data_IF_258161362001
#
_entry.id   IF_258161362001
#
_cell.length_a   1.000
_cell.length_b   1.000
_cell.length_c   1.000
_cell.angle_alpha   90.00
_cell.angle_beta   90.00
_cell.angle_gamma   90.00
#
_symmetry.space_group_name_H-M   'P 1'
#
loop_
_entity.id
_entity.type
_entity.pdbx_description
1 polymer ?
#
# COMPACT_ATOMS: atom_id res chain seq x y z
N UNK A 1 -12.78 -18.32 -14.32
CA UNK A 1 -13.77 -18.53 -13.93
C UNK A 1 -14.50 -16.91 -14.33
N UNK A 2 -15.72 -16.63 -14.00
CA UNK A 2 -16.13 -15.36 -14.68
C UNK A 2 -17.61 -14.63 -14.23
N UNK A 3 -17.18 -13.68 -13.84
CA UNK A 3 -18.71 -13.29 -13.21
C UNK A 3 -18.54 -11.90 -13.98
N UNK A 4 -19.89 -11.24 -14.81
CA UNK A 4 -20.53 -10.35 -15.44
C UNK A 4 -21.53 -10.17 -15.20
N UNK A 5 -22.00 -8.56 -15.43
CA UNK A 5 -23.28 -8.33 -15.00
C UNK A 5 -23.24 -6.71 -14.85
N UNK A 6 -24.62 -6.22 -14.13
CA UNK A 6 -24.64 -5.20 -13.63
C UNK A 6 -25.61 -4.86 -12.10
N UNK A 7 -25.59 -6.21 -11.90
CA UNK A 7 -26.10 -6.63 -10.02
C UNK A 7 -25.15 -6.28 -9.45
N UNK A 8 -25.80 -6.25 -8.22
CA UNK A 8 -25.40 -6.12 -6.87
C UNK A 8 -24.73 -7.37 -6.21
N UNK A 9 -23.95 -7.49 -5.58
CA UNK A 9 -23.20 -8.22 -4.96
C UNK A 9 -23.14 -7.78 -3.29
N UNK A 10 -23.91 -8.37 -2.08
CA UNK A 10 -24.54 -7.63 -1.17
C UNK A 10 -23.89 -8.67 0.03
N UNK A 11 -22.59 -8.70 0.62
CA UNK A 11 -22.37 -9.24 2.00
C UNK A 11 -23.70 -9.19 2.69
N UNK A 12 -23.73 -7.91 3.46
CA UNK A 12 -24.98 -7.43 4.76
C UNK A 12 -23.95 -7.94 5.81
N UNK A 13 -23.05 -7.48 5.83
CA UNK A 13 -21.64 -7.76 6.89
C UNK A 13 -22.45 -6.72 8.04
N UNK A 14 -22.89 -5.46 7.67
CA UNK A 14 -23.61 -4.64 8.71
C UNK A 14 -24.29 -4.85 9.65
N UNK A 15 -25.27 -5.61 9.69
CA UNK A 15 -26.14 -6.26 10.00
C UNK A 15 -25.95 -7.09 11.25
N UNK A 16 -24.56 -7.71 11.30
CA UNK A 16 -24.49 -9.06 11.88
C UNK A 16 -23.15 -8.11 13.08
N UNK A 17 -22.48 -8.87 14.16
CA UNK A 17 -21.50 -8.64 14.82
C UNK A 17 -19.89 -9.08 14.32
N UNK A 18 -20.06 -9.12 13.26
CA UNK A 18 -18.37 -9.34 12.19
C UNK A 18 -17.41 -8.21 12.34
N UNK A 19 -17.91 -6.44 13.40
CA UNK A 19 -17.44 -5.75 12.96
C UNK A 19 -17.11 -5.51 14.66
N UNK A 20 -17.53 -6.29 15.49
CA UNK A 20 -17.49 -5.38 17.10
C UNK A 20 -16.10 -5.94 17.32
N UNK A 21 -15.29 -7.44 17.49
CA UNK A 21 -13.97 -7.91 17.83
C UNK A 21 -13.01 -8.30 15.95
N UNK A 22 -12.68 -7.65 15.22
CA UNK A 22 -12.24 -7.86 14.16
C UNK A 22 -10.97 -8.80 14.27
N UNK A 23 -10.46 -8.93 15.47
CA UNK A 23 -8.92 -9.29 15.39
C UNK A 23 -8.86 -10.50 16.57
N UNK A 24 -10.57 -10.89 17.17
CA UNK A 24 -10.58 -12.20 17.37
C UNK A 24 -11.53 -13.11 16.95
N UNK A 25 -10.76 -14.13 16.85
CA UNK A 25 -11.03 -15.36 16.43
C UNK A 25 -12.20 -16.00 17.87
N UNK A 26 -13.59 -16.01 17.03
CA UNK A 26 -14.93 -16.32 17.99
C UNK A 26 -15.42 -17.92 17.43
N UNK A 27 -16.32 -18.09 16.87
CA UNK A 27 -16.97 -19.16 16.24
C UNK A 27 -15.98 -19.74 14.98
N UNK A 28 -16.12 -18.34 14.17
CA UNK A 28 -15.51 -19.09 12.78
C UNK A 28 -14.22 -17.05 12.83
N UNK A 29 -13.56 -17.25 11.15
CA UNK A 29 -12.92 -16.03 10.75
C UNK A 29 -14.06 -15.72 9.77
N UNK A 30 -13.58 -14.00 10.05
CA UNK A 30 -14.32 -13.38 8.86
C UNK A 30 -14.37 -13.82 7.55
N UNK A 31 -15.27 -14.32 6.80
CA UNK A 31 -15.44 -14.61 5.66
C UNK A 31 -14.52 -13.49 4.48
N UNK A 32 -13.88 -13.77 3.79
CA UNK A 32 -13.93 -13.21 2.02
C UNK A 32 -14.77 -12.78 0.93
N UNK A 33 -15.27 -11.83 0.63
CA UNK A 33 -16.77 -12.06 0.17
C UNK A 33 -16.53 -12.30 -1.25
N UNK A 34 -15.35 -12.26 -1.94
CA UNK A 34 -15.01 -12.76 -3.22
C UNK A 34 -13.46 -13.96 -2.69
N UNK A 35 -13.42 -14.68 -3.46
CA UNK A 35 -12.02 -15.51 -2.72
C UNK A 35 -11.88 -16.60 -3.79
N UNK A 36 -10.53 -16.67 -4.46
CA UNK A 36 -10.33 -17.87 -5.37
C UNK A 36 -8.60 -18.19 -4.52
N UNK A 37 -8.37 -19.74 -5.16
CA UNK A 37 -7.20 -19.97 -5.04
C UNK A 37 -6.45 -21.22 -5.82
N UNK A 38 -5.42 -20.59 -6.41
CA UNK A 38 -5.05 -21.47 -7.34
C UNK A 38 -5.50 -21.61 -9.31
N UNK A 39 -6.52 -20.53 -9.18
CA UNK A 39 -7.45 -19.97 -10.10
C UNK A 39 -6.76 -19.72 -10.94
N UNK A 40 -7.39 -20.33 -12.88
CA UNK A 40 -6.32 -19.21 -13.69
C UNK A 40 -7.87 -19.05 -14.39
N UNK A 41 -7.59 -17.76 -15.55
CA UNK A 41 -8.25 -16.62 -15.98
C UNK A 41 -10.23 -16.49 -15.27
N UNK A 42 -9.71 -15.29 -14.16
CA UNK A 42 -10.26 -15.29 -13.38
C UNK A 42 -10.74 -13.70 -13.49
N UNK A 43 -12.34 -13.20 -14.06
CA UNK A 43 -12.66 -12.24 -14.38
C UNK A 43 -14.01 -11.58 -13.83
N UNK A 44 -14.13 -10.79 -13.53
CA UNK A 44 -14.66 -9.80 -12.66
C UNK A 44 -15.15 -8.77 -13.64
N UNK A 45 -16.14 -7.84 -13.47
CA UNK A 45 -16.53 -7.27 -14.70
C UNK A 45 -17.71 -6.59 -14.34
N UNK A 46 -18.16 -5.35 -14.19
CA UNK A 46 -19.28 -4.97 -13.74
C UNK A 46 -20.38 -4.53 -12.88
N UNK A 47 -20.32 -5.46 -12.14
CA UNK A 47 -20.57 -5.53 -10.82
C UNK A 47 -20.24 -4.58 -9.33
N UNK A 48 -21.57 -4.80 -9.03
CA UNK A 48 -21.13 -3.83 -7.72
C UNK A 48 -20.84 -4.97 -6.12
N UNK A 49 -20.01 -4.48 -5.34
CA UNK A 49 -19.90 -5.71 -4.10
C UNK A 49 -19.92 -5.06 -2.94
N UNK A 50 -20.41 -5.15 -2.34
CA UNK A 50 -20.73 -3.93 -0.62
C UNK A 50 -20.60 -4.91 0.14
N UNK A 51 -20.81 -4.14 1.32
CA UNK A 51 -20.70 -4.44 3.09
C UNK A 51 -20.07 -5.96 3.65
N UNK A 52 -18.53 -5.84 2.54
CA UNK A 52 -17.99 -6.91 3.19
C UNK A 52 -17.73 -7.01 4.46
N UNK A 53 -17.76 -8.73 4.95
CA UNK A 53 -17.07 -9.16 6.37
C UNK A 53 -15.40 -8.97 6.67
N UNK A 54 -14.54 -8.64 5.56
CA UNK A 54 -13.52 -8.71 5.95
C UNK A 54 -12.68 -7.95 4.34
N UNK A 55 -11.68 -8.42 3.60
CA UNK A 55 -11.32 -8.33 2.39
C UNK A 55 -12.25 -9.06 1.42
N UNK A 56 -12.05 -7.61 0.45
CA UNK A 56 -13.60 -7.88 -0.39
C UNK A 56 -13.58 -8.67 -1.40
N UNK A 57 -12.66 -8.38 -2.23
CA UNK A 57 -12.12 -9.52 -3.59
C UNK A 57 -10.41 -9.82 -3.04
N UNK A 58 -10.10 -11.00 -2.94
CA UNK A 58 -8.75 -11.39 -2.30
C UNK A 58 -9.02 -12.87 -3.51
N UNK A 59 -8.18 -12.67 -4.94
CA UNK A 59 -7.59 -13.74 -5.25
C UNK A 59 -6.21 -14.39 -4.78
N UNK A 60 -6.07 -15.73 -4.69
CA UNK A 60 -4.81 -15.77 -3.98
C UNK A 60 -4.46 -17.10 -4.79
N UNK A 61 -3.33 -17.08 -5.43
CA UNK A 61 -2.12 -17.75 -5.90
C UNK A 61 -2.61 -17.95 -7.46
N UNK A 62 -3.30 -16.96 -8.05
CA UNK A 62 -4.71 -17.33 -9.16
C UNK A 62 -3.75 -16.35 -10.57
N UNK A 63 -3.86 -16.82 -11.71
CA UNK A 63 -2.98 -16.53 -12.99
C UNK A 63 -4.17 -15.76 -14.25
N UNK A 64 -4.02 -14.58 -15.00
CA UNK A 64 -4.75 -13.62 -15.26
C UNK A 64 -5.89 -13.55 -15.22
N UNK A 65 -5.75 -12.58 -13.68
CA UNK A 65 -7.02 -12.18 -12.88
C UNK A 65 -7.34 -10.72 -13.56
N UNK A 66 -8.59 -10.32 -14.29
CA UNK A 66 -9.02 -9.14 -14.67
C UNK A 66 -10.29 -8.61 -13.81
N UNK A 67 -10.40 -7.20 -12.87
CA UNK A 67 -10.91 -6.88 -11.95
C UNK A 67 -11.05 -5.52 -13.14
N UNK A 68 -12.24 -5.77 -13.88
CA UNK A 68 -12.71 -4.72 -14.59
C UNK A 68 -13.75 -3.77 -14.20
N UNK A 69 -14.09 -2.54 -14.13
CA UNK A 69 -15.19 -1.64 -14.20
C UNK A 69 -16.39 -2.45 -13.36
N UNK A 70 -15.93 -2.50 -11.98
CA UNK A 70 -16.10 -2.57 -11.05
C UNK A 70 -16.65 -1.71 -9.72
N UNK A 71 -17.54 -1.96 -9.00
CA UNK A 71 -17.71 -0.63 -7.92
C UNK A 71 -17.58 -2.14 -6.25
N UNK A 72 -16.53 -1.31 -5.44
CA UNK A 72 -16.84 -1.70 -4.21
C UNK A 72 -17.14 -0.68 -3.31
N UNK A 73 -17.88 -0.88 -2.54
CA UNK A 73 -18.18 0.32 -1.34
C UNK A 73 -18.69 -0.59 0.07
N UNK A 74 -17.64 -0.45 0.88
CA UNK A 74 -17.84 -0.56 2.37
C UNK A 74 -17.60 0.54 3.25
N UNK A 75 -18.27 0.45 4.32
CA UNK A 75 -18.25 2.23 5.68
C UNK A 75 -16.75 2.00 5.47
N UNK A 76 -16.56 3.52 5.22
CA UNK A 76 -14.98 3.96 5.45
C UNK A 76 -14.78 3.39 7.22
N UNK A 77 -15.25 3.19 7.79
CA UNK A 77 -15.05 2.93 9.04
C UNK A 77 -15.25 0.97 10.00
N UNK A 78 -15.22 0.40 8.64
CA UNK A 78 -15.71 -0.96 8.72
C UNK A 78 -14.43 -1.63 8.52
N UNK A 79 -13.69 -2.13 9.84
CA UNK A 79 -12.38 -2.59 9.82
C UNK A 79 -11.79 -3.81 8.89
N UNK A 80 -10.44 -3.87 8.43
CA UNK A 80 -10.14 -4.73 6.99
C UNK A 80 -11.32 -5.14 6.36
N UNK A 81 -11.77 -3.85 5.65
CA UNK A 81 -12.52 -4.27 4.29
C UNK A 81 -11.74 -3.63 3.22
N UNK A 82 -10.95 -3.88 3.01
CA UNK A 82 -9.40 -3.81 1.98
C UNK A 82 -10.44 -4.51 0.84
N UNK A 83 -10.48 -3.38 -0.37
CA UNK A 83 -11.43 -3.37 -1.65
C UNK A 83 -10.84 -4.74 -2.65
N UNK A 84 -9.37 -4.60 -2.63
CA UNK A 84 -9.21 -5.66 -3.63
C UNK A 84 -7.56 -5.76 -3.33
N UNK A 85 -7.17 -7.63 -3.28
CA UNK A 85 -6.39 -8.13 -2.51
C UNK A 85 -5.78 -8.93 -3.32
N UNK A 86 -4.95 -8.69 -4.47
CA UNK A 86 -4.19 -10.01 -4.96
C UNK A 86 -3.43 -10.79 -4.16
N UNK A 87 -3.26 -11.95 -3.59
CA UNK A 87 -1.96 -11.92 -3.33
C UNK A 87 -1.52 -13.31 -3.66
N UNK A 88 -0.16 -13.44 -3.97
CA UNK A 88 0.44 -14.37 -4.80
C UNK A 88 -0.05 -14.85 -6.34
N UNK A 89 -0.45 -13.19 -7.03
CA UNK A 89 -0.95 -13.77 -8.30
C UNK A 89 -0.12 -12.99 -9.44
N UNK A 90 -0.25 -13.56 -10.39
CA UNK A 90 0.35 -13.48 -11.81
C UNK A 90 -0.58 -13.25 -12.72
N UNK A 91 -0.37 -11.27 -13.37
CA UNK A 91 -0.34 -11.12 -14.77
C UNK A 91 -2.31 -10.61 -14.36
N UNK A 92 -2.11 -9.35 -13.03
CA UNK A 92 -3.17 -9.09 -12.63
C UNK A 92 -3.38 -7.44 -13.27
N UNK A 93 -4.85 -7.41 -13.87
CA UNK A 93 -5.16 -6.06 -14.54
C UNK A 93 -6.64 -5.70 -13.25
N UNK A 94 -6.12 -4.28 -13.17
CA UNK A 94 -7.60 -3.79 -12.03
C UNK A 94 -7.86 -3.13 -12.54
N UNK A 95 -8.92 -2.45 -13.49
CA UNK A 95 -9.49 -1.49 -14.67
C UNK A 95 -10.41 -1.10 -14.20
N UNK A 96 -10.41 1.03 -14.22
CA UNK A 96 -12.08 1.01 -14.44
C UNK A 96 -12.52 1.21 -13.08
N UNK A 97 -11.90 0.74 -12.26
CA UNK A 97 -12.91 0.41 -10.97
C UNK A 97 -13.15 1.94 -9.79
N UNK A 98 -14.09 1.42 -9.64
CA UNK A 98 -14.29 2.40 -8.01
C UNK A 98 -14.18 1.90 -6.60
N UNK A 99 -13.28 1.99 -5.97
CA UNK A 99 -13.52 1.63 -4.79
C UNK A 99 -13.42 2.64 -3.34
N UNK A 100 -14.27 2.08 -2.70
CA UNK A 100 -14.30 3.05 -1.42
C UNK A 100 -14.63 2.15 -0.27
N UNK A 101 -13.64 2.20 1.26
CA UNK A 101 -13.53 1.25 1.72
C UNK A 101 -13.04 1.56 2.95
N UNK A 102 -12.74 0.59 4.00
CA UNK A 102 -12.31 1.19 5.67
C UNK A 102 -11.12 1.00 5.69
N UNK A 103 -10.32 0.00 4.96
CA UNK A 103 -9.18 -0.76 4.84
C UNK A 103 -8.53 -0.01 3.94
N UNK A 104 -7.42 -0.49 3.22
CA UNK A 104 -6.60 -0.09 2.28
C UNK A 104 -7.57 -0.80 0.52
N UNK A 105 -7.46 0.15 -0.41
CA UNK A 105 -8.22 0.12 -1.29
C UNK A 105 -7.96 -1.21 -1.89
N UNK A 106 -6.23 -1.25 -2.40
CA UNK A 106 -5.87 -1.90 -3.30
C UNK A 106 -4.54 -2.25 -2.65
N UNK A 107 -4.30 -3.52 -1.95
CA UNK A 107 -3.36 -4.09 -1.35
C UNK A 107 -2.57 -5.43 -1.70
N UNK A 108 -1.61 -5.24 -2.38
CA UNK A 108 -0.44 -6.01 -3.23
C UNK A 108 -0.02 -7.24 -1.81
N UNK A 109 -0.16 -8.52 -2.04
CA UNK A 109 -0.05 -9.17 -1.09
C UNK A 109 0.66 -10.80 -1.51
N UNK A 110 1.71 -11.15 -1.09
CA UNK A 110 2.32 -12.55 -1.23
C UNK A 110 2.43 -13.57 -0.14
N UNK A 111 1.83 -13.02 0.45
CA UNK A 111 1.81 -14.17 2.35
C UNK A 111 2.78 -13.99 3.28
N UNK A 112 2.35 -14.33 4.98
CA UNK A 112 2.92 -13.87 5.77
C UNK A 112 3.85 -14.87 5.46
N UNK A 113 5.25 -14.87 6.54
CA UNK A 113 6.49 -15.41 6.74
C UNK A 113 6.74 -16.49 6.27
N UNK A 114 5.55 -17.86 6.93
CA UNK A 114 5.83 -18.91 6.91
C UNK A 114 5.28 -19.17 5.61
N UNK A 115 4.50 -18.84 4.28
CA UNK A 115 3.85 -19.13 3.53
C UNK A 115 4.56 -18.77 2.29
N UNK A 116 4.95 -17.37 2.42
CA UNK A 116 5.87 -16.49 1.04
C UNK A 116 7.09 -17.04 1.49
N UNK A 117 7.93 -17.51 2.22
CA UNK A 117 9.07 -17.92 2.34
C UNK A 117 9.32 -19.46 1.78
N UNK A 118 7.88 -20.27 2.14
CA UNK A 118 8.28 -21.77 1.83
C UNK A 118 7.79 -22.04 0.39
N UNK A 119 6.64 -20.85 -0.51
CA UNK A 119 6.17 -21.26 -1.58
C UNK A 119 6.81 -20.27 -2.64
N UNK A 120 7.51 -18.96 -2.10
CA UNK A 120 8.48 -18.32 -3.28
C UNK A 120 7.55 -17.63 -4.29
N UNK A 121 6.38 -17.21 -4.23
CA UNK A 121 5.18 -16.61 -4.98
C UNK A 121 5.27 -15.62 -4.93
N UNK A 122 5.52 -14.71 -5.86
CA UNK A 122 5.60 -13.22 -5.72
C UNK A 122 3.73 -12.84 -6.44
N UNK A 123 3.68 -12.03 -5.89
CA UNK A 123 2.40 -10.95 -6.43
C UNK A 123 3.02 -9.85 -7.67
N UNK A 124 2.93 -10.59 -8.83
CA UNK A 124 3.29 -9.84 -10.10
C UNK A 124 2.62 -9.62 -11.45
N UNK A 125 3.55 -8.71 -12.39
CA UNK A 125 3.26 -8.15 -13.44
C UNK A 125 1.59 -7.54 -13.02
N UNK A 126 1.15 -6.63 -12.16
CA UNK A 126 0.28 -6.06 -11.72
C UNK A 126 0.24 -4.77 -12.85
N UNK A 127 -1.09 -4.85 -12.95
CA UNK A 127 -1.45 -3.56 -13.97
C UNK A 127 -2.68 -2.36 -12.98
N UNK A 128 -2.60 -1.59 -12.49
CA UNK A 128 -3.86 -0.39 -12.20
C UNK A 128 -4.06 0.75 -12.96
N UNK A 129 -5.22 0.52 -13.24
CA UNK A 129 -5.69 1.94 -14.40
C UNK A 129 -6.72 2.25 -14.47
N UNK A 130 -6.99 3.86 -14.22
CA UNK A 130 -8.43 4.33 -14.27
C UNK A 130 -8.94 3.90 -13.31
N UNK A 131 -8.69 4.01 -12.14
CA UNK A 131 -8.87 3.40 -10.89
C UNK A 131 -9.46 5.00 -10.16
N UNK A 132 -10.40 4.99 -9.35
CA UNK A 132 -11.06 6.17 -8.50
C UNK A 132 -11.14 5.43 -7.41
N UNK A 133 -9.95 5.61 -6.14
CA UNK A 133 -9.92 4.96 -5.04
C UNK A 133 -10.08 5.97 -3.71
N UNK A 134 -10.96 5.78 -2.65
CA UNK A 134 -11.30 6.67 -1.88
C UNK A 134 -11.33 6.22 -0.45
N UNK A 135 -11.30 7.14 0.69
CA UNK A 135 -11.26 6.52 1.81
C UNK A 135 -10.62 5.64 2.81
N UNK A 136 -10.03 4.44 2.12
CA UNK A 136 -9.08 3.65 2.64
C UNK A 136 -8.07 4.58 2.78
N UNK A 137 -6.95 3.23 4.03
CA UNK A 137 -5.54 3.39 4.58
C UNK A 137 -4.51 3.74 4.12
N UNK A 138 -4.79 2.94 2.74
CA UNK A 138 -3.95 3.34 1.08
C UNK A 138 -4.76 3.48 -0.35
N UNK A 139 -4.95 4.42 -0.79
CA UNK A 139 -4.80 3.80 -2.21
C UNK A 139 -4.35 2.61 -3.28
N UNK A 140 -3.07 2.54 -3.45
CA UNK A 140 -2.02 1.43 -3.70
C UNK A 140 -1.43 1.36 -2.35
N UNK A 141 -1.38 -0.15 -2.04
CA UNK A 141 -0.58 -0.73 -0.18
C UNK A 141 -0.13 -2.06 -1.00
N UNK A 142 1.43 -1.89 -0.49
CA UNK A 142 1.95 -3.39 -0.89
C UNK A 142 2.47 -3.64 0.29
N UNK A 143 2.09 -5.14 0.91
CA UNK A 143 2.36 -5.73 1.83
C UNK A 143 0.82 -5.63 3.10
N UNK A 144 1.13 -5.62 4.40
CA UNK A 144 1.73 -6.17 5.09
C UNK A 144 2.35 -7.57 5.10
N UNK A 145 1.20 -8.45 4.32
CA UNK A 145 1.47 -10.12 4.22
C UNK A 145 2.52 -9.65 2.71
N UNK A 146 3.77 -9.85 2.47
CA UNK A 146 4.06 -9.63 1.00
C UNK A 146 5.77 -10.70 1.14
N UNK A 147 5.50 -11.34 1.75
CA UNK A 147 6.98 -12.20 2.22
C UNK A 147 7.06 -13.12 1.06
N UNK A 148 6.87 -12.98 0.21
CA UNK A 148 6.91 -13.70 -1.21
C UNK A 148 7.34 -12.76 -1.99
N UNK A 149 7.01 -11.73 -2.26
CA UNK A 149 7.88 -10.37 -2.97
C UNK A 149 6.54 -9.83 -3.90
N UNK A 150 6.35 -8.65 -4.22
CA UNK A 150 5.99 -7.89 -5.46
C UNK A 150 6.80 -7.40 -5.92
N UNK A 151 6.52 -7.89 -7.66
CA UNK A 151 7.19 -7.06 -8.67
C UNK A 151 6.50 -6.65 -9.90
N UNK A 152 7.57 -5.87 -11.01
CA UNK A 152 6.88 -5.13 -11.49
C UNK A 152 5.03 -4.86 -11.11
N UNK A 153 4.91 -3.88 -10.86
CA UNK A 153 3.50 -3.07 -10.71
C UNK A 153 3.71 -1.47 -11.06
N UNK A 154 2.30 -1.53 -12.12
CA UNK A 154 2.18 0.09 -12.74
C UNK A 154 1.17 0.69 -12.07
N UNK A 155 1.38 1.42 -11.43
CA UNK A 155 -0.07 2.52 -11.58
C UNK A 155 -0.22 3.57 -12.54
N UNK A 156 -1.44 3.60 -12.77
CA UNK A 156 -1.51 5.07 -13.95
C UNK A 156 -3.00 5.35 -13.97
N UNK A 157 -3.17 6.72 -14.47
CA UNK A 157 -4.35 7.06 -14.60
C UNK A 157 -5.48 6.83 -13.30
N UNK A 158 -4.99 7.19 -12.12
CA UNK A 158 -5.81 7.10 -11.21
C UNK A 158 -6.08 8.69 -9.93
N UNK A 159 -7.27 7.81 -9.66
CA UNK A 159 -7.63 9.26 -8.81
C UNK A 159 -7.84 8.40 -7.38
N UNK A 160 -6.96 9.29 -6.33
CA UNK A 160 -7.18 8.72 -4.98
C UNK A 160 -7.41 10.19 -4.14
N UNK A 161 -9.01 9.49 -3.39
CA UNK A 161 -9.41 10.93 -2.93
C UNK A 161 -9.82 10.48 -1.23
N UNK A 162 -8.47 11.21 -0.46
CA UNK A 162 -9.06 11.47 0.85
C UNK A 162 -8.84 10.17 1.24
N UNK A 163 -7.70 9.02 0.86
CA UNK A 163 -7.03 8.22 1.33
C UNK A 163 -6.49 8.68 2.41
N UNK A 164 -5.87 7.53 3.44
CA UNK A 164 -4.85 8.11 4.74
C UNK A 164 -2.93 8.32 4.05
N UNK A 165 -2.91 7.52 2.80
CA UNK A 165 -1.75 7.54 1.80
C UNK A 165 -2.09 6.95 0.17
N UNK A 166 -1.55 7.58 -0.18
CA UNK A 166 -1.20 7.30 -1.21
C UNK A 166 -1.01 6.50 -2.03
N UNK A 167 0.60 5.92 -2.30
CA UNK A 167 1.41 4.64 -1.97
C UNK A 167 1.87 4.62 -0.92
N UNK A 168 1.34 3.35 -0.17
CA UNK A 168 2.24 2.70 0.86
C UNK A 168 2.65 1.59 0.95
N UNK A 169 4.22 1.34 1.09
CA UNK A 169 4.91 0.63 1.54
C UNK A 169 4.88 0.18 2.73
N UNK A 170 4.64 -1.03 2.88
CA UNK A 170 4.63 -1.73 4.47
C UNK A 170 5.54 -3.31 4.54
N UNK A 171 6.54 -3.00 4.79
CA UNK A 171 7.69 -4.38 5.35
C UNK A 171 8.21 -4.11 6.52
N UNK A 172 8.89 -5.19 6.80
CA UNK A 172 10.48 -4.84 8.06
C UNK A 172 10.93 -6.51 8.23
N UNK A 173 12.05 -6.40 8.83
CA UNK A 173 12.42 -7.40 9.47
C UNK A 173 11.85 -7.86 9.80
N UNK A 174 12.12 -9.53 9.34
CA UNK A 174 10.90 -10.57 9.52
C UNK A 174 10.50 -11.13 8.66
N UNK A 175 10.39 -10.01 7.21
CA UNK A 175 9.68 -11.09 6.12
C UNK A 175 10.33 -11.87 5.37
N UNK A 176 11.52 -11.57 5.66
CA UNK A 176 12.33 -12.89 4.84
C UNK A 176 13.30 -12.20 3.84
N UNK A 177 13.76 -12.71 3.13
CA UNK A 177 15.37 -12.67 1.86
C UNK A 177 14.32 -12.92 0.87
N UNK A 178 13.03 -13.49 0.70
CA UNK A 178 12.51 -13.43 -0.59
C UNK A 178 11.19 -12.36 -0.38
N UNK A 179 11.11 -11.43 0.28
CA UNK A 179 10.12 -10.57 0.61
C UNK A 179 10.46 -9.10 -0.49
N UNK A 180 10.80 -9.42 -1.36
CA UNK A 180 11.64 -8.14 -2.71
C UNK A 180 10.52 -7.60 -3.31
N UNK A 181 10.83 -6.01 -3.03
CA UNK A 181 9.43 -5.47 -3.49
C UNK A 181 10.36 -5.15 -4.48
N UNK A 182 9.99 -4.83 -6.01
CA UNK A 182 11.02 -4.07 -6.98
C UNK A 182 9.85 -3.80 -8.31
N UNK A 183 10.71 -3.08 -9.17
CA UNK A 183 9.48 -2.68 -10.59
C UNK A 183 8.46 -1.97 -9.89
N UNK A 184 8.51 -0.68 -9.17
CA UNK A 184 6.92 -0.07 -8.94
C UNK A 184 7.44 1.37 -9.44
N UNK A 185 6.31 1.13 -10.36
CA UNK A 185 6.05 2.53 -11.47
C UNK A 185 4.62 2.58 -10.78
N UNK A 186 4.22 4.56 -10.66
CA UNK A 186 3.61 4.91 -10.09
C UNK A 186 3.44 6.20 -10.90
N UNK A 187 2.72 6.60 -12.01
CA UNK A 187 2.49 7.80 -13.17
C UNK A 187 1.22 8.24 -13.30
N UNK A 188 0.57 9.83 -13.39
CA UNK A 188 -0.20 9.73 -14.09
C UNK A 188 -1.28 10.10 -12.52
N UNK A 189 -1.21 10.29 -11.40
CA UNK A 189 -1.80 10.04 -10.77
C UNK A 189 -2.48 11.26 -9.79
N UNK A 190 -3.49 11.32 -9.54
CA UNK A 190 -4.00 13.07 -8.75
C UNK A 190 -4.26 12.03 -7.44
N UNK A 191 -3.75 12.76 -6.81
CA UNK A 191 -4.64 12.29 -5.00
C UNK A 191 -5.07 13.87 -4.47
N UNK A 192 -6.08 13.57 -3.68
CA UNK A 192 -6.95 14.87 -3.23
C UNK A 192 -7.38 14.48 -1.85
N UNK A 193 -6.64 15.60 -1.08
CA UNK A 193 -7.17 15.34 0.45
C UNK A 193 -6.21 14.20 0.98
N UNK A 194 -5.20 13.50 0.66
CA UNK A 194 -4.53 12.61 0.73
C UNK A 194 -3.86 12.98 1.95
N UNK A 195 -3.73 12.19 2.98
CA UNK A 195 -3.13 12.72 4.25
C UNK A 195 -1.64 12.55 4.23
N UNK A 196 -1.11 11.36 4.10
CA UNK A 196 0.60 11.29 3.29
C UNK A 196 0.42 11.03 2.01
N UNK A 197 0.77 11.26 0.91
CA UNK A 197 0.93 10.94 -0.57
C UNK A 197 1.69 9.65 -1.12
N UNK A 198 3.36 9.64 -0.30
CA UNK A 198 3.91 8.77 -0.53
C UNK A 198 4.68 7.78 1.25
N UNK A 199 4.24 6.81 1.17
CA UNK A 199 4.90 6.27 2.40
C UNK A 199 5.69 4.92 2.00
N UNK A 200 7.02 4.52 2.37
CA UNK A 200 7.34 4.21 2.42
C UNK A 200 8.05 3.54 4.15
N UNK A 201 7.82 1.61 4.65
CA UNK A 201 8.08 1.74 5.61
C UNK A 201 8.46 0.45 5.64
N UNK A 202 9.97 0.38 6.16
CA UNK A 202 10.68 -0.83 6.54
C UNK A 202 10.68 -1.13 8.28
N UNK A 203 9.85 -0.71 8.75
CA UNK A 203 9.33 -1.09 10.54
C UNK A 203 8.57 -1.01 10.99
N UNK A 204 7.00 -1.41 9.90
CA UNK A 204 5.65 -2.26 10.25
C UNK A 204 5.86 -2.74 11.81
N UNK A 205 4.96 -2.15 12.50
CA UNK A 205 4.32 -2.29 13.50
C UNK A 205 3.17 -3.64 13.94
N UNK A 206 2.63 -3.83 12.83
CA UNK A 206 0.78 -4.20 13.29
C UNK A 206 1.00 -5.83 13.47
N UNK A 207 1.89 -6.77 13.23
CA UNK A 207 1.93 -7.96 14.00
C UNK A 207 2.47 -8.03 15.40
N UNK A 208 1.88 -9.18 15.65
CA UNK A 208 2.65 -9.51 17.02
C UNK A 208 4.03 -9.36 17.86
N UNK A 209 4.99 -9.30 16.79
CA UNK A 209 6.05 -9.25 16.84
C UNK A 209 7.00 -7.86 16.56
N UNK A 210 5.44 -7.36 16.13
CA UNK A 210 5.79 -6.10 14.86
C UNK A 210 6.86 -4.97 15.56
N UNK A 211 6.42 -5.02 17.10
CA UNK A 211 6.94 -3.83 18.41
C UNK A 211 8.41 -4.38 19.11
N UNK A 212 9.04 -5.43 18.59
CA UNK A 212 10.17 -5.74 19.40
C UNK A 212 10.96 -5.27 19.04
N UNK A 213 11.99 -4.90 19.83
CA UNK A 213 13.74 -4.09 19.71
C UNK A 213 13.77 -4.51 17.98
N UNK A 214 14.03 -6.24 17.55
CA UNK A 214 14.31 -6.86 16.22
C UNK A 214 13.55 -5.92 15.43
N UNK A 215 12.45 -5.78 15.50
CA UNK A 215 11.92 -4.88 14.50
C UNK A 215 12.24 -3.36 14.12
N UNK A 216 12.21 -2.99 15.27
CA UNK A 216 12.01 -0.92 15.55
C UNK A 216 12.94 -1.11 15.99
N UNK A 217 14.45 -1.52 16.29
CA UNK A 217 15.39 -0.86 16.37
C UNK A 217 16.38 -0.02 14.74
N UNK A 218 16.95 0.91 15.07
CA UNK A 218 17.41 2.15 14.09
C UNK A 218 18.96 1.55 13.74
N UNK A 219 19.64 0.82 14.79
CA UNK A 219 20.87 0.59 14.65
C UNK A 219 20.58 -1.17 13.23
N UNK A 220 22.15 -1.10 13.01
CA UNK A 220 22.14 -1.64 11.73
C UNK A 220 22.60 -3.02 12.16
N UNK A 221 21.59 -4.07 11.52
CA UNK A 221 21.84 -5.63 11.95
C UNK A 221 22.52 -6.21 11.04
N UNK A 222 22.97 -7.59 11.30
CA UNK A 222 23.34 -8.63 10.28
C UNK A 222 22.00 -8.72 9.49
N UNK A 223 22.41 -8.55 7.75
CA UNK A 223 21.91 -9.10 6.71
C UNK A 223 21.51 -10.54 6.76
N UNK A 224 20.40 -10.59 6.65
CA UNK A 224 20.48 -12.15 6.83
C UNK A 224 18.62 -12.72 5.82
N UNK A 225 18.91 -14.07 6.37
CA UNK A 225 17.17 -14.78 6.15
C UNK A 225 16.75 -13.92 5.85
N UNK A 226 16.37 -13.46 7.07
CA UNK A 226 15.10 -12.38 7.64
C UNK A 226 14.88 -11.15 6.89
N UNK A 227 15.90 -10.88 6.06
CA UNK A 227 16.24 -9.26 5.44
C UNK A 227 15.08 -9.15 4.43
N UNK A 228 14.51 -8.22 4.17
CA UNK A 228 13.79 -7.85 3.20
C UNK A 228 14.48 -6.81 2.53
N UNK A 229 14.06 -6.94 0.61
CA UNK A 229 14.68 -6.44 0.15
C UNK A 229 13.64 -5.16 -0.78
N UNK A 230 13.90 -3.79 -0.70
CA UNK A 230 13.35 -2.93 -1.65
C UNK A 230 13.93 -2.06 -2.44
N UNK A 231 13.41 -2.30 -3.80
CA UNK A 231 14.13 -1.68 -4.89
C UNK A 231 13.84 -0.70 -5.38
N UNK A 232 13.84 -0.22 -6.27
CA UNK A 232 13.91 1.70 -6.51
C UNK A 232 12.50 1.38 -7.16
N UNK A 233 11.88 3.28 -6.66
CA UNK A 233 10.30 3.14 -6.64
C UNK A 233 10.57 4.39 -7.42
N UNK A 234 9.33 4.38 -9.03
CA UNK A 234 9.52 5.23 -9.62
C UNK A 234 8.14 6.56 -10.07
N UNK A 235 8.43 7.33 -9.26
CA UNK A 235 6.57 8.38 -9.44
C UNK A 235 6.96 9.18 -10.23
N UNK A 236 6.03 9.67 -11.81
CA UNK A 236 5.54 10.67 -12.59
C UNK A 236 4.72 11.17 -12.62
N UNK A 237 4.59 12.10 -13.11
CA UNK A 237 3.31 13.29 -13.14
C UNK A 237 2.60 12.86 -12.67
N UNK A 238 2.97 13.52 -11.20
CA UNK A 238 2.05 13.57 -9.70
C UNK A 238 1.42 14.76 -9.30
N UNK A 239 -0.16 14.83 -9.22
CA UNK A 239 -0.56 15.71 -8.28
C UNK A 239 -1.12 15.42 -6.91
N UNK A 240 -0.63 16.02 -5.70
CA UNK A 240 -1.50 16.02 -4.27
C UNK A 240 -1.76 17.03 -3.88
N UNK A 241 -2.69 17.40 -3.77
CA UNK A 241 -3.48 18.49 -2.90
C UNK A 241 -4.04 18.36 -2.08
N UNK A 242 -4.12 19.14 -0.53
CA UNK A 242 -4.67 19.04 0.60
C UNK A 242 -3.46 17.97 1.69
N UNK A 243 -2.41 17.63 1.16
CA UNK A 243 -1.60 16.41 2.05
C UNK A 243 -1.35 17.14 3.93
N UNK A 244 -1.24 16.46 5.13
CA UNK A 244 -1.46 16.94 6.04
C UNK A 244 -0.14 16.67 6.92
N UNK A 245 0.14 15.02 6.48
CA UNK A 245 1.31 14.81 7.94
C UNK A 245 2.80 15.07 7.73
N UNK A 246 2.83 14.26 6.20
CA UNK A 246 3.95 14.67 4.96
C UNK A 246 3.70 14.38 3.65
N UNK A 247 4.18 15.07 2.89
CA UNK A 247 4.80 14.98 1.60
C UNK A 247 4.99 13.54 1.20
N UNK A 248 5.81 13.24 1.67
CA UNK A 248 6.97 12.31 1.63
C UNK A 248 7.75 11.38 2.69
N UNK A 249 7.27 10.14 3.22
CA UNK A 249 8.07 9.30 4.13
C UNK A 249 8.49 8.23 3.75
N UNK A 250 9.87 8.49 3.88
CA UNK A 250 10.67 7.20 3.54
C UNK A 250 11.60 6.54 4.73
N UNK A 251 11.38 5.05 5.47
CA UNK A 251 12.20 4.80 6.51
C UNK A 251 12.95 3.53 5.73
N UNK A 252 13.83 3.75 5.68
CA UNK A 252 14.72 2.10 5.10
C UNK A 252 15.25 1.74 6.62
N UNK A 253 15.75 0.56 6.01
CA UNK A 253 16.56 -0.18 6.95
C UNK A 253 17.97 0.09 7.08
N UNK A 254 18.91 0.31 8.31
CA UNK A 254 20.21 0.80 7.70
C UNK A 254 21.02 -0.57 7.50
N UNK A 255 20.87 -1.06 7.38
CA UNK A 255 21.86 -2.80 7.07
C UNK A 255 20.93 -2.87 5.66
N UNK A 256 20.16 -2.40 5.13
CA UNK A 256 19.81 -3.04 3.64
C UNK A 256 18.90 -1.61 3.29
N UNK A 257 19.49 -0.66 3.22
CA UNK A 257 18.65 0.70 2.57
C UNK A 257 17.70 0.42 1.44
N UNK A 258 16.53 1.21 1.34
CA UNK A 258 15.58 1.19 0.13
C UNK A 258 16.75 1.96 -1.31
N UNK A 259 16.75 0.98 -2.16
CA UNK A 259 17.68 0.81 -3.10
C UNK A 259 17.71 2.51 -4.19
N UNK A 260 16.22 3.00 -4.09
CA UNK A 260 15.90 4.18 -4.83
C UNK A 260 14.74 4.79 -5.12
N UNK A 261 14.64 6.17 -4.83
CA UNK A 261 13.41 6.75 -5.44
C UNK A 261 13.95 8.11 -6.74
N UNK A 262 12.79 7.55 -7.36
CA UNK A 262 12.62 8.86 -8.14
C UNK A 262 11.46 9.71 -8.40
N UNK A 263 11.71 10.61 -8.68
CA UNK A 263 10.10 11.43 -8.63
C UNK A 263 10.56 12.20 -9.81
N UNK A 264 9.62 12.37 -10.60
CA UNK A 264 9.90 13.06 -11.54
C UNK A 264 8.80 13.89 -12.05
N UNK A 265 8.59 15.04 -12.27
CA UNK A 265 7.38 16.05 -12.43
C UNK A 265 6.27 15.88 -11.31
N UNK A 266 6.62 15.86 -9.84
CA UNK A 266 5.81 16.02 -8.62
C UNK A 266 5.28 17.34 -8.08
N UNK A 267 4.04 17.47 -7.89
CA UNK A 267 3.56 18.46 -7.48
C UNK A 267 2.87 18.39 -5.92
N UNK A 268 3.11 18.58 -4.23
CA UNK A 268 2.83 18.15 -3.35
C UNK A 268 2.08 19.97 -2.99
N UNK A 269 0.70 19.63 -2.24
CA UNK A 269 0.95 20.95 -1.31
C UNK A 269 -0.29 20.68 -0.17
N UNK A 270 0.32 21.19 0.94
CA UNK A 270 -0.58 20.68 1.78
C UNK A 270 -1.84 21.75 2.07
N UNK A 271 -2.78 21.14 2.84
CA UNK A 271 -4.12 21.75 3.23
C UNK A 271 -3.21 22.86 4.70
N UNK A 272 -4.05 24.21 4.41
CA UNK A 272 -3.99 25.38 5.06
C UNK A 272 -3.95 24.90 6.67
N UNK A 273 -5.01 24.03 7.06
CA UNK A 273 -5.58 23.71 8.31
C UNK A 273 -5.02 22.60 8.41
N UNK A 274 -3.97 21.47 7.77
CA UNK A 274 -3.65 20.51 8.13
C UNK A 274 -3.24 20.02 10.06
N UNK A 275 -4.01 18.58 10.02
CA UNK A 275 -3.63 18.41 11.24
C UNK A 275 -2.57 17.52 11.58
N UNK A 276 -1.49 17.42 12.46
CA UNK A 276 -1.00 16.78 12.19
C UNK A 276 -1.17 15.10 12.67
N UNK A 277 -0.08 14.02 12.28
CA UNK A 277 -0.67 12.25 12.63
C UNK A 277 0.39 11.40 12.18
N UNK A 278 0.26 10.39 12.52
CA UNK A 278 1.10 9.56 11.99
C UNK A 278 1.55 8.89 10.73
N UNK A 279 2.56 9.36 10.41
CA UNK A 279 2.72 9.06 8.47
C UNK A 279 3.16 7.52 8.35
N UNK A 280 3.51 7.10 9.56
CA UNK A 280 3.96 5.59 9.72
C UNK A 280 4.29 5.31 10.36
N UNK A 281 3.28 3.79 10.34
CA UNK A 281 2.86 2.72 11.51
C UNK A 281 4.28 1.99 12.32
N UNK A 282 5.04 2.82 12.60
CA UNK A 282 6.19 2.47 13.27
C UNK A 282 6.67 3.27 14.89
N UNK A 283 7.40 2.52 15.51
CA UNK A 283 7.49 3.35 16.82
C UNK A 283 8.83 4.13 16.62
N UNK A 284 8.41 5.08 17.16
CA UNK A 284 9.30 6.23 17.78
C UNK A 284 9.07 7.60 16.42
N UNK A 285 7.78 6.71 15.98
CA UNK A 285 7.35 8.35 14.93
C UNK A 285 6.33 8.77 15.53
N UNK A 286 7.11 10.21 15.86
CA UNK A 286 5.94 11.00 16.26
C UNK A 286 4.66 11.79 15.46
N UNK A 287 3.71 12.00 15.95
CA UNK A 287 2.72 12.97 15.08
C UNK A 287 3.57 13.96 14.37
N UNK A 288 3.56 14.26 13.20
CA UNK A 288 4.12 14.79 11.69
C UNK A 288 2.78 16.22 11.22
N UNK A 289 3.52 16.81 10.84
CA UNK A 289 2.26 18.26 10.23
C UNK A 289 3.31 18.35 9.39
N UNK A 290 2.72 18.51 8.12
CA UNK A 290 3.23 19.67 6.69
C UNK A 290 5.16 19.06 6.79
N UNK A 291 5.58 17.60 6.93
CA UNK A 291 7.04 17.70 6.57
C UNK A 291 7.01 17.66 5.08
N UNK A 292 7.84 18.18 4.50
CA UNK A 292 8.00 18.10 3.41
C UNK A 292 8.35 16.92 2.78
N UNK A 293 9.52 16.27 2.61
CA UNK A 293 10.51 14.96 2.81
C UNK A 293 10.91 14.30 3.92
N UNK A 294 10.50 12.88 4.69
CA UNK A 294 11.35 12.88 5.55
C UNK A 294 11.77 10.88 4.96
N UNK A 295 13.21 11.29 4.59
CA UNK A 295 14.03 10.29 3.94
C UNK A 295 15.30 9.58 5.35
N UNK A 296 15.31 8.41 5.40
CA UNK A 296 15.95 7.69 5.86
C UNK A 296 16.35 6.26 5.73
N UNK A 297 17.91 6.05 5.45
CA UNK A 297 18.80 4.90 4.77
C UNK A 297 17.99 4.69 3.57
N UNK A 298 18.40 5.63 2.40
CA UNK A 298 18.46 5.34 1.06
C UNK A 298 19.57 5.72 0.46
N UNK A 299 19.58 4.84 -0.84
CA UNK A 299 21.01 4.54 -1.45
C UNK A 299 20.95 5.89 -2.30
N UNK A 300 19.71 5.93 -3.10
CA UNK A 300 19.64 7.27 -3.73
C UNK A 300 18.33 7.37 -3.90
N UNK A 301 18.23 9.15 -4.00
CA UNK A 301 16.95 10.00 -4.23
C UNK A 301 17.28 10.62 -5.31
N UNK A 302 16.64 10.60 -6.61
CA UNK A 302 16.42 11.75 -7.72
C UNK A 302 15.42 12.60 -7.72
N UNK A 303 15.17 13.74 -7.61
CA UNK A 303 14.04 14.98 -8.03
C UNK A 303 14.33 15.30 -8.98
N UNK A 304 13.65 15.42 -9.84
CA UNK A 304 13.39 15.92 -10.86
C UNK A 304 12.20 16.57 -11.58
N UNK A 305 11.85 18.26 -11.41
CA UNK A 305 11.15 19.27 -11.17
C UNK A 305 9.88 19.00 -10.17
N UNK A 306 10.20 18.48 -9.00
CA UNK A 306 9.41 18.21 -7.84
C UNK A 306 9.11 19.39 -6.83
N UNK A 307 8.34 20.06 -7.07
CA UNK A 307 7.54 20.77 -6.24
C UNK A 307 6.40 20.64 -4.67
N UNK A 308 7.27 20.85 -3.65
CA UNK A 308 6.27 20.90 -2.46
C UNK A 308 6.32 22.46 -1.92
N UNK A 309 4.90 22.60 -1.54
CA UNK A 309 5.01 23.92 -1.30
C UNK A 309 4.07 23.98 0.27
N UNK A 310 3.82 24.63 1.28
CA UNK A 310 2.85 24.82 2.16
C UNK A 310 3.15 23.95 3.33
N UNK A 311 4.73 23.36 2.90
CA UNK A 311 5.59 22.57 4.49
C UNK A 311 5.59 23.32 5.37
N UNK A 312 6.33 22.90 6.70
CA UNK A 312 7.13 23.54 7.70
C UNK A 312 8.07 22.90 8.26
N UNK A 313 8.75 23.46 8.53
CA UNK A 313 10.32 23.60 8.58
C UNK A 313 11.50 23.50 7.30
N UNK A 314 12.48 22.62 7.54
CA UNK A 314 12.51 22.09 6.84
C UNK A 314 12.13 21.15 5.90
N UNK A 315 12.44 21.60 4.03
CA UNK A 315 11.65 20.47 2.92
C UNK A 315 12.09 19.43 2.98
N UNK A 316 13.59 19.09 3.13
CA UNK A 316 14.32 18.02 2.92
C UNK A 316 15.02 17.31 4.49
N UNK A 317 14.31 16.71 4.83
CA UNK A 317 15.02 16.10 6.20
C UNK A 317 15.75 14.37 5.67
N UNK A 318 17.02 14.44 5.54
CA UNK A 318 17.60 13.66 5.06
C UNK A 318 18.70 12.92 5.73
N UNK A 319 18.58 11.50 6.04
CA UNK A 319 19.53 10.65 7.41
C UNK A 319 19.74 9.28 6.28
N UNK A 320 20.99 9.18 6.12
CA UNK A 320 21.78 8.21 5.58
C UNK A 320 21.30 7.76 4.47
N UNK A 321 21.60 8.95 3.81
CA UNK A 321 21.10 8.98 2.17
C UNK A 321 22.13 9.24 1.40
N UNK A 322 23.14 7.89 0.18
CA UNK A 322 24.32 8.01 0.28
C UNK A 322 24.75 8.87 -1.31
N UNK A 323 23.33 9.35 -2.27
CA UNK A 323 23.40 10.13 -2.96
C UNK A 323 22.09 10.69 -2.98
N UNK A 324 22.13 11.97 -3.68
CA UNK A 324 20.94 12.76 -3.56
C UNK A 324 21.16 13.68 -5.16
N UNK A 325 20.31 14.06 -5.52
CA UNK A 325 20.72 14.80 -6.68
C UNK A 325 18.73 15.53 -7.11
N UNK A 326 18.57 16.83 -7.31
CA UNK A 326 17.71 17.65 -7.80
C UNK A 326 18.21 18.57 -8.58
N UNK A 327 16.69 19.02 -9.36
CA UNK A 327 16.97 20.06 -10.45
C UNK A 327 15.73 21.12 -10.65
#
# INVERSE_FOLDING_TARGET
>A
MTITGEGTIDANAQNGDWYQNPKKNTIAWRPRLFFTSGAKNVVLHGVQVCNSYSWTIHPTYSENVDILNIRIRNSSTSPNTDGIDPESCKNVNIIGNHVHVGDDCIALKSGKLFLGMKLHVPCENVIIRNCCLSRGHGGLVIGSEMSGGVKNVTVTQCLMDHTDRGLRVKTRRGRGKYAIIDGLVFRDVVMDGVLAPFVINMFYFCDPDGRSDYVQTHEALPVDEMTPTLGTLEMENITATDAQYAGCWFSGLPEHPIEGVKMHNVKISFAPDAKAGQAAMMCGADASCKVGVHAENVHKIELHNVAITGYEGERLQLTNVDSFEED
#
